data_IF_837244933134
#
_entry.id   IF_837244933134
#
_cell.length_a   1.000
_cell.length_b   1.000
_cell.length_c   1.000
_cell.angle_alpha   90.00
_cell.angle_beta   90.00
_cell.angle_gamma   90.00
#
_symmetry.space_group_name_H-M   'P 1'
#
loop_
_entity.id
_entity.type
_entity.pdbx_description
1 polymer ?
#
# COMPACT_ATOMS: atom_id res chain seq x y z
N UNK A 1 -2.37 10.64 20.44
CA UNK A 1 -1.39 10.35 19.21
C UNK A 1 -2.21 11.21 17.96
N UNK A 2 -1.43 11.70 16.67
CA UNK A 2 -1.73 12.10 15.93
C UNK A 2 -1.27 11.67 14.54
N UNK A 3 -1.99 11.26 13.78
CA UNK A 3 -1.90 10.06 12.72
C UNK A 3 -2.33 10.89 11.41
N UNK A 4 -1.52 10.26 10.28
CA UNK A 4 -1.38 10.73 9.32
C UNK A 4 -2.91 10.37 8.62
N UNK A 5 -3.36 11.09 7.74
CA UNK A 5 -4.65 11.02 7.24
C UNK A 5 -4.65 9.97 6.02
N UNK A 6 -3.61 10.12 4.96
CA UNK A 6 -3.73 9.08 4.35
C UNK A 6 -2.33 8.15 4.08
N UNK A 7 -2.28 7.39 3.27
CA UNK A 7 -1.53 6.43 3.42
C UNK A 7 -0.29 6.85 2.06
N UNK A 8 0.68 6.50 2.69
CA UNK A 8 2.14 7.04 1.83
C UNK A 8 2.65 5.48 0.82
N UNK A 9 2.79 5.69 -0.13
CA UNK A 9 3.36 4.76 -0.95
C UNK A 9 4.56 4.57 -0.82
N UNK A 10 5.23 3.08 -0.63
CA UNK A 10 6.59 2.75 0.08
C UNK A 10 7.53 2.92 -1.65
N UNK A 11 9.01 3.13 -1.80
CA UNK A 11 9.68 2.67 -2.53
C UNK A 11 9.65 4.12 -3.98
N UNK A 12 8.44 4.76 -4.05
CA UNK A 12 8.20 5.55 -5.20
C UNK A 12 8.39 6.79 -4.43
N UNK A 13 9.39 7.88 -4.58
CA UNK A 13 9.82 8.98 -4.52
C UNK A 13 9.88 9.93 -5.81
N UNK A 14 9.21 11.17 -5.18
CA UNK A 14 9.16 12.46 -5.82
C UNK A 14 10.18 13.01 -6.14
N UNK A 15 10.35 13.52 -8.00
CA UNK A 15 11.42 13.67 -8.33
C UNK A 15 10.85 14.73 -9.77
N UNK A 16 11.97 15.11 -10.26
CA UNK A 16 12.39 16.15 -11.48
C UNK A 16 12.57 15.44 -12.86
N UNK A 17 12.44 16.50 -13.73
CA UNK A 17 13.23 15.99 -14.99
C UNK A 17 14.89 16.08 -14.87
N UNK A 18 15.12 16.51 -14.32
CA UNK A 18 16.93 16.62 -14.34
C UNK A 18 17.50 15.33 -13.68
N UNK A 19 16.73 14.90 -12.43
CA UNK A 19 16.83 13.57 -12.03
C UNK A 19 16.35 12.42 -12.37
N UNK A 20 15.53 12.13 -13.20
CA UNK A 20 15.01 11.44 -14.11
C UNK A 20 16.06 11.30 -15.28
N UNK A 21 16.69 12.46 -15.77
CA UNK A 21 17.48 12.53 -16.78
C UNK A 21 18.71 11.63 -16.28
N UNK A 22 19.30 11.87 -15.10
CA UNK A 22 20.32 11.65 -14.20
C UNK A 22 20.32 10.02 -14.45
N UNK A 23 19.44 9.24 -13.99
CA UNK A 23 19.14 8.55 -13.65
C UNK A 23 18.30 7.18 -14.32
N UNK A 24 17.84 7.26 -15.89
CA UNK A 24 17.86 7.06 -16.74
C UNK A 24 17.73 7.34 -17.96
N UNK A 25 18.45 8.40 -19.01
CA UNK A 25 18.19 9.17 -20.71
C UNK A 25 17.15 8.74 -21.39
N UNK A 26 16.79 7.08 -21.08
CA UNK A 26 15.87 6.55 -21.79
C UNK A 26 14.26 6.73 -21.60
N UNK A 27 14.17 7.16 -20.00
CA UNK A 27 13.32 7.72 -19.73
C UNK A 27 12.37 8.86 -20.03
N UNK A 28 13.49 9.68 -20.54
CA UNK A 28 12.84 11.07 -20.85
C UNK A 28 12.07 10.89 -22.51
N UNK A 29 12.14 10.00 -23.19
CA UNK A 29 11.62 9.69 -24.51
C UNK A 29 10.01 9.05 -24.06
N UNK A 30 10.14 8.02 -23.16
CA UNK A 30 8.63 7.70 -22.40
C UNK A 30 7.79 8.86 -21.50
N UNK A 31 8.67 9.63 -20.65
CA UNK A 31 8.15 11.04 -20.51
C UNK A 31 7.55 11.77 -21.37
N UNK A 32 8.21 11.49 -22.64
CA UNK A 32 7.76 12.78 -23.43
C UNK A 32 6.34 12.23 -24.37
N UNK A 33 6.58 11.04 -24.89
CA UNK A 33 5.53 9.98 -25.41
C UNK A 33 4.33 10.17 -24.20
N UNK A 34 4.23 9.95 -22.94
CA UNK A 34 3.25 10.36 -21.92
C UNK A 34 3.12 11.50 -21.96
N UNK A 35 4.00 12.78 -21.80
CA UNK A 35 3.40 13.87 -21.93
C UNK A 35 2.30 14.83 -23.12
N UNK A 36 2.28 13.37 -24.77
CA UNK A 36 1.76 13.63 -25.67
C UNK A 36 0.42 13.08 -25.72
N UNK A 37 0.40 12.11 -24.83
CA UNK A 37 -0.74 11.16 -24.71
C UNK A 37 -1.95 11.53 -23.73
N UNK A 38 -2.95 10.72 -24.32
CA UNK A 38 -4.24 10.89 -23.56
C UNK A 38 -4.34 10.37 -21.94
N UNK A 39 -3.80 9.09 -22.18
CA UNK A 39 -3.34 9.09 -20.44
C UNK A 39 -3.25 9.96 -19.76
N UNK A 40 -3.47 9.86 -18.22
CA UNK A 40 -3.31 10.18 -17.39
C UNK A 40 -2.44 9.95 -15.93
N UNK A 41 -1.46 8.62 -16.35
CA UNK A 41 -0.88 8.13 -15.85
C UNK A 41 -0.10 6.84 -16.53
N UNK A 42 1.26 6.59 -16.24
CA UNK A 42 2.17 5.94 -16.76
C UNK A 42 2.40 4.90 -15.41
N UNK A 43 2.83 4.37 -15.04
CA UNK A 43 3.76 3.57 -14.75
C UNK A 43 4.84 2.13 -15.25
N UNK A 44 5.92 2.79 -15.07
CA UNK A 44 6.93 1.51 -15.79
C UNK A 44 7.33 1.09 -14.57
N UNK A 45 7.47 -0.11 -14.40
CA UNK A 45 7.74 -1.27 -13.13
C UNK A 45 8.84 -1.18 -12.39
N UNK A 46 8.83 -1.23 -11.22
CA UNK A 46 10.08 -0.79 -10.57
C UNK A 46 11.30 0.30 -11.25
N UNK A 47 10.39 1.54 -11.76
CA UNK A 47 11.48 2.51 -12.93
C UNK A 47 11.22 3.72 -12.21
N UNK A 48 9.61 3.80 -13.27
CA UNK A 48 9.52 5.29 -12.86
C UNK A 48 8.10 5.44 -13.06
N UNK A 49 7.01 6.49 -12.47
CA UNK A 49 5.83 6.96 -12.53
C UNK A 49 5.45 8.06 -12.77
N UNK A 50 4.89 8.40 -13.72
CA UNK A 50 4.49 9.59 -14.37
C UNK A 50 2.98 10.02 -14.32
N UNK A 51 2.47 10.89 -13.62
CA UNK A 51 0.84 11.48 -13.12
C UNK A 51 0.79 13.02 -13.59
N UNK A 52 -0.32 12.43 -14.69
CA UNK A 52 -1.07 14.20 -14.99
C UNK A 52 -2.12 14.52 -13.82
N UNK A 53 -1.67 15.75 -13.08
CA UNK A 53 -2.39 16.35 -12.25
C UNK A 53 -2.47 17.81 -12.74
N UNK A 54 -3.82 18.31 -13.02
CA UNK A 54 -3.99 19.45 -13.67
C UNK A 54 -3.29 19.64 -14.80
N UNK A 55 -2.48 20.88 -14.86
CA UNK A 55 -1.55 21.19 -15.71
C UNK A 55 -0.01 20.96 -15.58
N UNK A 56 0.18 19.87 -14.55
CA UNK A 56 1.42 19.59 -14.10
C UNK A 56 1.71 17.92 -14.48
N UNK A 57 2.98 17.58 -14.83
CA UNK A 57 3.19 15.95 -14.66
C UNK A 57 4.05 16.13 -13.26
N UNK A 58 3.61 15.04 -12.38
CA UNK A 58 4.41 14.32 -11.40
C UNK A 58 5.29 13.56 -11.97
N UNK A 59 6.28 13.32 -11.71
CA UNK A 59 7.48 12.38 -11.67
C UNK A 59 7.58 11.96 -10.52
N UNK A 60 7.70 10.81 -10.41
CA UNK A 60 8.05 9.82 -9.26
C UNK A 60 9.24 8.60 -10.06
N UNK A 61 10.31 8.23 -9.09
CA UNK A 61 11.10 7.65 -8.93
C UNK A 61 11.13 5.95 -8.42
N UNK A 62 11.52 4.90 -8.77
CA UNK A 62 11.19 3.84 -7.99
C UNK A 62 12.50 3.36 -7.32
N UNK A 63 12.79 3.83 -5.84
CA UNK A 63 14.03 3.08 -5.41
C UNK A 63 13.39 2.31 -4.11
N UNK A 64 14.23 1.40 -4.44
CA UNK A 64 14.21 0.27 -3.56
C UNK A 64 14.50 0.50 -2.03
N UNK A 65 13.30 -0.17 -1.33
CA UNK A 65 13.65 0.51 0.44
C UNK A 65 13.65 -1.21 1.15
N UNK A 66 14.36 -1.33 2.34
CA UNK A 66 13.81 -2.33 3.61
C UNK A 66 12.88 -2.40 4.07
N UNK A 67 12.26 -3.11 4.66
CA UNK A 67 11.22 -2.57 5.55
C UNK A 67 12.30 -1.72 6.99
N UNK A 68 13.56 -2.51 7.06
CA UNK A 68 14.59 -1.57 8.59
C UNK A 68 15.06 -0.29 7.94
N UNK A 69 15.43 -0.01 6.66
CA UNK A 69 15.50 1.53 6.49
C UNK A 69 14.42 2.10 6.28
N UNK A 70 13.12 2.14 5.70
CA UNK A 70 11.44 2.59 6.01
C UNK A 70 11.51 2.79 7.74
N UNK A 71 11.92 2.08 8.48
CA UNK A 71 11.17 2.03 10.28
C UNK A 71 12.46 3.21 10.29
N UNK A 72 13.35 3.20 9.78
CA UNK A 72 14.82 4.11 10.18
C UNK A 72 14.94 5.35 9.76
N UNK A 73 13.97 5.44 8.49
CA UNK A 73 13.96 6.58 7.74
C UNK A 73 13.13 7.41 8.90
N UNK A 74 11.92 6.67 9.25
CA UNK A 74 10.30 6.97 9.55
C UNK A 74 10.69 7.55 10.97
N UNK A 75 11.64 7.13 11.82
CA UNK A 75 12.33 7.27 13.29
C UNK A 75 13.05 8.56 13.31
N UNK A 76 13.76 8.66 12.36
CA UNK A 76 15.01 9.90 12.04
C UNK A 76 13.86 11.29 11.67
N UNK A 77 12.90 11.29 11.29
CA UNK A 77 12.02 12.07 10.88
C UNK A 77 10.90 12.74 11.75
N UNK A 78 10.98 11.92 13.34
CA UNK A 78 10.95 12.03 14.17
C UNK A 78 9.49 11.53 14.17
N UNK A 79 9.01 10.59 13.45
CA UNK A 79 7.62 9.76 13.57
C UNK A 79 7.60 8.43 13.81
N UNK A 80 6.75 7.40 13.72
CA UNK A 80 6.52 6.13 14.07
C UNK A 80 5.51 5.54 13.35
N UNK A 81 5.43 4.61 12.91
CA UNK A 81 4.66 3.38 12.53
C UNK A 81 3.57 2.98 13.38
N UNK A 82 2.30 2.60 13.20
CA UNK A 82 1.26 2.33 13.95
C UNK A 82 1.49 0.74 14.31
N UNK A 83 1.80 0.36 15.60
CA UNK A 83 1.44 -1.07 16.48
C UNK A 83 0.00 -1.42 15.79
N UNK A 84 0.30 -3.07 16.83
CA UNK A 84 -0.93 -3.50 16.04
C UNK A 84 -2.05 -3.32 16.80
N UNK A 85 -2.27 -2.97 18.30
CA UNK A 85 -3.56 -2.49 18.54
C UNK A 85 -3.74 -1.08 18.13
N UNK A 86 -2.87 -0.46 18.20
CA UNK A 86 -2.69 1.10 17.66
C UNK A 86 -3.42 0.90 15.54
N UNK A 87 -3.48 0.17 15.04
CA UNK A 87 -3.99 -0.33 13.84
C UNK A 87 -5.11 -0.44 13.34
N UNK A 88 -5.30 -1.71 14.62
CA UNK A 88 -6.77 -2.35 14.68
C UNK A 88 -7.65 -1.07 15.06
N UNK A 89 -7.47 -0.27 16.18
CA UNK A 89 -8.13 0.64 16.64
C UNK A 89 -8.59 2.10 15.17
N UNK A 90 -7.36 2.17 14.71
CA UNK A 90 -7.14 3.69 13.43
C UNK A 90 -8.50 2.79 12.69
N UNK A 91 -8.04 1.42 12.31
CA UNK A 91 -9.10 0.87 11.35
C UNK A 91 -10.40 0.91 11.36
N UNK A 92 -10.66 -0.14 12.60
CA UNK A 92 -12.05 -0.37 12.95
C UNK A 92 -12.85 0.85 13.56
N UNK A 93 -12.22 2.20 13.43
CA UNK A 93 -12.57 3.15 14.33
C UNK A 93 -13.39 3.24 15.59
N UNK A 94 -13.31 2.42 16.53
CA UNK A 94 -13.68 1.38 18.00
C UNK A 94 -15.08 0.48 17.07
N UNK A 95 -15.37 0.16 15.18
CA UNK A 95 -16.20 -0.87 15.57
C UNK A 95 -15.67 -1.71 16.04
N UNK A 96 -17.07 -3.19 16.46
CA UNK A 96 -16.69 -4.14 16.60
C UNK A 96 -17.10 -5.32 15.40
N UNK A 97 -17.17 -4.61 13.99
CA UNK A 97 -17.21 -5.73 13.30
C UNK A 97 -16.52 -6.37 12.54
N UNK A 98 -16.65 -7.22 11.89
CA UNK A 98 -15.76 -7.90 11.07
C UNK A 98 -14.71 -7.13 9.95
N UNK A 99 -15.69 -6.44 9.43
CA UNK A 99 -14.74 -5.33 7.89
C UNK A 99 -14.93 -4.47 8.93
N UNK A 100 -14.58 -2.91 8.48
CA UNK A 100 -14.59 -1.44 8.29
C UNK A 100 -16.14 -1.10 7.69
N UNK A 101 -16.35 -1.78 7.19
CA UNK A 101 -17.76 -1.57 6.39
C UNK A 101 -19.12 -2.06 6.78
N UNK A 102 -19.03 -3.27 8.13
CA UNK A 102 -19.39 -3.97 8.81
C UNK A 102 -19.60 -5.38 8.77
N UNK A 103 -20.41 -6.45 9.11
CA UNK A 103 -20.45 -8.06 9.34
C UNK A 103 -20.55 -8.88 8.48
N UNK A 104 -20.78 -8.00 7.02
CA UNK A 104 -20.94 -8.40 5.72
C UNK A 104 -20.22 -8.90 4.45
N UNK A 105 -20.35 -9.59 3.79
CA UNK A 105 -19.28 -9.48 1.95
C UNK A 105 -20.73 -9.76 1.23
N UNK A 106 -21.04 -8.26 0.74
CA UNK A 106 -21.83 -8.59 -0.32
C UNK A 106 -21.67 -9.14 -1.35
N UNK A 107 -21.88 -9.64 -2.36
CA UNK A 107 -21.88 -10.18 -3.62
C UNK A 107 -21.49 -9.00 -4.58
N UNK A 108 -22.21 -7.90 -4.38
CA UNK A 108 -21.57 -6.63 -5.29
C UNK A 108 -20.59 -5.87 -5.18
N UNK A 109 -20.16 -6.50 -4.00
CA UNK A 109 -18.61 -6.01 -3.51
C UNK A 109 -17.59 -6.57 -4.62
N UNK A 110 -17.84 -6.38 -5.96
CA UNK A 110 -16.92 -6.93 -6.90
C UNK A 110 -16.34 -5.93 -7.38
N UNK A 111 -14.76 -6.00 -6.89
CA UNK A 111 -13.74 -5.14 -8.00
C UNK A 111 -14.01 -4.15 -9.11
N UNK A 112 -14.54 -4.89 -10.06
CA UNK A 112 -15.08 -4.45 -11.54
C UNK A 112 -16.36 -3.01 -10.90
N UNK A 113 -16.98 -2.92 -9.92
CA UNK A 113 -18.04 -2.21 -9.45
C UNK A 113 -17.08 -0.81 -9.17
N UNK A 114 -15.92 -0.93 -8.27
CA UNK A 114 -15.76 0.66 -7.83
C UNK A 114 -14.82 1.46 -9.00
N UNK A 115 -15.29 1.19 -10.46
CA UNK A 115 -14.64 2.08 -11.20
C UNK A 115 -16.20 2.90 -11.46
N UNK A 116 -17.21 2.21 -11.24
CA UNK A 116 -18.75 2.65 -11.14
C UNK A 116 -19.33 3.62 -10.53
N UNK A 117 -19.18 5.13 -11.35
CA UNK A 117 -20.11 5.71 -10.47
C UNK A 117 -21.45 5.67 -9.62
N UNK A 118 -21.47 5.58 -8.52
CA UNK A 118 -22.59 5.06 -8.07
C UNK A 118 -22.50 3.90 -6.88
N UNK A 119 -21.40 3.34 -6.88
CA UNK A 119 -21.28 2.14 -6.26
C UNK A 119 -21.78 2.39 -4.96
N UNK A 120 -22.37 1.64 -4.29
CA UNK A 120 -22.34 1.39 -2.88
C UNK A 120 -21.08 1.24 -1.70
N UNK A 121 -20.19 0.86 -2.18
CA UNK A 121 -19.23 0.58 -1.31
C UNK A 121 -18.11 1.50 -1.95
N UNK A 122 -16.91 2.28 -1.04
CA UNK A 122 -16.07 3.16 -1.86
C UNK A 122 -14.97 2.51 -0.92
N UNK A 123 -14.19 1.56 -1.15
CA UNK A 123 -13.15 1.25 -0.27
C UNK A 123 -11.91 2.23 -0.32
N UNK A 124 -11.99 3.28 -0.92
CA UNK A 124 -11.11 4.58 -0.55
C UNK A 124 -11.92 5.48 0.47
N UNK A 125 -12.96 5.89 0.51
CA UNK A 125 -14.27 6.38 1.40
C UNK A 125 -13.15 6.39 2.60
N UNK A 126 -12.70 7.63 3.53
CA UNK A 126 -12.35 7.78 4.62
C UNK A 126 -13.36 6.96 5.56
N UNK A 127 -12.86 6.24 6.96
CA UNK A 127 -13.18 5.86 7.54
C UNK A 127 -13.75 6.85 8.58
N UNK A 128 -14.76 6.09 10.13
CA UNK A 128 -15.14 6.86 10.89
C UNK A 128 -14.37 8.22 11.75
N UNK A 129 -12.63 7.54 11.63
CA UNK A 129 -11.42 8.71 12.08
C UNK A 129 -11.50 9.62 11.13
N UNK A 130 -11.91 9.69 10.02
CA UNK A 130 -11.79 10.43 8.15
C UNK A 130 -9.97 9.66 7.78
N UNK A 131 -9.93 8.72 8.45
CA UNK A 131 -8.70 7.92 7.55
C UNK A 131 -8.63 7.23 6.26
N UNK A 132 -7.96 7.49 5.68
CA UNK A 132 -7.51 6.32 4.43
C UNK A 132 -7.02 5.31 5.16
N UNK A 133 -8.01 3.97 4.97
CA UNK A 133 -7.26 2.97 5.65
C UNK A 133 -6.73 2.25 4.78
N UNK A 134 -6.12 0.81 4.25
CA UNK A 134 -5.81 -0.28 3.38
C UNK A 134 -6.58 -1.41 4.14
N UNK A 135 -8.12 -1.05 3.57
CA UNK A 135 -9.11 -2.13 3.29
C UNK A 135 -9.76 -2.51 1.97
N UNK A 136 -8.85 -2.12 0.91
CA UNK A 136 -8.09 -2.89 -0.34
C UNK A 136 -8.20 -3.71 -0.37
N UNK A 137 -8.43 -4.94 -1.24
CA UNK A 137 -7.58 -6.67 -1.10
C UNK A 137 -6.40 -6.27 -1.76
N UNK A 138 -5.99 -4.75 -2.69
CA UNK A 138 -5.01 -5.08 -3.01
C UNK A 138 -3.74 -4.43 -2.02
N UNK A 139 -4.05 -3.12 -1.16
CA UNK A 139 -2.77 -2.50 -0.28
C UNK A 139 -2.96 -3.23 0.68
N UNK A 140 -1.40 -3.19 0.90
CA UNK A 140 -0.95 -3.64 2.48
C UNK A 140 -0.31 -2.59 2.96
N UNK A 141 -0.59 -2.47 4.27
CA UNK A 141 -0.55 -1.29 5.00
C UNK A 141 0.66 -1.74 6.31
N UNK A 142 1.70 -1.47 6.22
CA UNK A 142 2.99 -1.68 7.00
C UNK A 142 2.80 -1.28 8.48
N UNK A 143 3.21 -2.16 9.43
CA UNK A 143 2.79 -1.82 10.95
C UNK A 143 4.28 -2.04 11.77
N UNK A 144 4.10 -1.69 12.93
CA UNK A 144 5.35 -1.60 13.42
C UNK A 144 5.23 -2.89 14.43
N UNK A 145 6.16 -3.66 14.18
CA UNK A 145 6.67 -5.33 14.54
C UNK A 145 8.08 -5.35 14.97
N UNK A 146 8.12 -6.84 15.22
CA UNK A 146 9.32 -7.24 15.41
C UNK A 146 9.56 -8.19 13.70
N UNK A 147 9.30 -7.93 12.92
CA UNK A 147 9.14 -8.41 11.68
C UNK A 147 8.48 -7.86 10.86
N UNK A 148 8.22 -8.11 9.58
CA UNK A 148 7.72 -7.07 8.43
C UNK A 148 6.03 -7.82 8.58
N UNK A 149 5.34 -7.09 9.05
CA UNK A 149 4.07 -7.00 9.66
C UNK A 149 3.21 -6.19 8.21
N UNK A 150 2.19 -7.23 7.66
CA UNK A 150 1.20 -6.44 6.94
C UNK A 150 -0.36 -6.46 7.96
N UNK A 151 -1.26 -5.27 7.26
CA UNK A 151 -2.94 -5.02 7.52
C UNK A 151 -2.94 -4.23 6.85
N UNK A 152 -4.74 -4.63 6.51
CA UNK A 152 -5.71 -4.35 5.59
C UNK A 152 -5.62 -5.34 4.17
N UNK A 153 -5.21 -5.62 2.70
CA UNK A 153 -4.97 -6.18 1.86
C UNK A 153 -4.18 -6.82 2.18
N UNK A 154 -3.98 -8.13 1.27
CA UNK A 154 -2.62 -8.95 0.70
C UNK A 154 -1.98 -8.97 -0.83
N UNK A 155 -2.40 -8.15 -0.98
CA UNK A 155 -1.69 -7.59 -2.57
C UNK A 155 -3.06 -8.44 -3.68
N UNK A 156 -3.74 -8.65 -3.36
CA UNK A 156 -4.95 -9.14 -4.45
C UNK A 156 -4.47 -10.81 -4.26
N UNK A 157 -3.69 -11.69 -3.93
CA UNK A 157 -3.40 -12.38 -3.83
C UNK A 157 -4.54 -13.47 -3.58
N UNK A 158 -5.57 -13.72 -2.59
CA UNK A 158 -6.92 -14.06 -3.00
C UNK A 158 -7.61 -13.88 -3.91
N UNK A 159 -7.78 -13.10 -4.15
CA UNK A 159 -8.68 -12.37 -5.23
C UNK A 159 -8.44 -12.98 -6.35
N UNK A 160 -7.33 -12.40 -6.56
CA UNK A 160 -6.44 -12.85 -8.12
C UNK A 160 -6.25 -14.35 -8.36
N UNK A 161 -5.87 -14.78 -7.88
CA UNK A 161 -4.86 -15.76 -7.46
C UNK A 161 -5.62 -17.28 -6.54
N UNK A 162 -6.44 -16.73 -5.97
CA UNK A 162 -6.52 -17.98 -4.60
C UNK A 162 -7.93 -18.24 -4.27
N UNK A 163 -8.84 -17.74 -3.59
CA UNK A 163 -10.11 -18.35 -3.31
C UNK A 163 -11.20 -17.26 -4.11
N UNK A 164 -10.72 -16.39 -4.51
CA UNK A 164 -11.83 -15.71 -5.34
C UNK A 164 -12.38 -14.41 -4.92
N UNK A 165 -13.07 -13.57 -5.30
CA UNK A 165 -13.53 -12.09 -5.01
C UNK A 165 -14.44 -12.80 -3.26
N UNK A 166 -14.33 -13.03 -3.22
CA UNK A 166 -15.90 -13.45 -1.85
C UNK A 166 -14.60 -13.50 -0.60
N UNK A 167 -13.26 -14.58 -0.69
CA UNK A 167 -12.64 -14.83 0.46
C UNK A 167 -11.29 -14.12 0.49
N UNK A 168 -11.38 -13.55 -0.84
CA UNK A 168 -10.42 -12.16 -1.44
C UNK A 168 -9.98 -10.95 -0.03
N UNK A 169 -11.58 -10.64 0.15
CA UNK A 169 -11.84 -9.24 1.17
C UNK A 169 -11.58 -9.73 2.45
N UNK A 170 -11.72 -11.04 3.31
CA UNK A 170 -11.28 -11.87 4.38
C UNK A 170 -9.74 -10.80 4.60
N UNK A 171 -8.79 -11.02 4.05
CA UNK A 171 -7.73 -9.99 4.44
C UNK A 171 -8.05 -8.41 4.60
N UNK A 172 -9.15 -7.92 4.85
CA UNK A 172 -9.01 -6.77 4.23
C UNK A 172 -9.60 -6.19 6.14
N UNK A 173 -10.18 -7.62 6.73
CA UNK A 173 -10.93 -7.46 7.97
C UNK A 173 -9.78 -7.43 8.99
N UNK A 174 -10.15 -5.65 10.26
CA UNK A 174 -9.00 -4.85 10.85
C UNK A 174 -8.08 -6.37 12.02
N UNK A 175 -9.09 -7.62 12.16
CA UNK A 175 -8.33 -8.94 12.65
C UNK A 175 -7.42 -9.44 12.14
N UNK A 176 -7.56 -9.41 10.44
CA UNK A 176 -6.00 -10.32 9.74
C UNK A 176 -4.94 -9.49 9.99
N UNK A 177 -3.99 -10.44 10.06
CA UNK A 177 -2.45 -10.17 10.06
C UNK A 177 -2.16 -11.05 8.82
N UNK A 178 -1.49 -10.11 8.01
CA UNK A 178 -0.15 -10.82 6.41
C UNK A 178 0.62 -10.61 7.15
N UNK A 179 1.83 -11.90 7.05
CA UNK A 179 3.11 -12.09 7.40
C UNK A 179 3.38 -12.33 5.65
N UNK A 180 4.47 -11.77 5.30
CA UNK A 180 5.02 -12.05 4.41
C UNK A 180 5.35 -13.73 4.13
N UNK A 181 4.98 -14.04 2.89
CA UNK A 181 5.42 -15.18 2.59
C UNK A 181 6.83 -15.36 2.48
N UNK A 182 7.44 -15.89 3.32
CA UNK A 182 9.15 -16.12 3.22
C UNK A 182 8.68 -17.22 1.08
N UNK A 183 9.79 -16.85 0.53
CA UNK A 183 9.99 -17.98 -0.65
C UNK A 183 10.40 -19.16 0.21
N UNK A 184 9.47 -20.14 0.22
CA UNK A 184 10.39 -21.31 0.32
C UNK A 184 11.37 -22.05 -0.93
N UNK A 185 12.24 -21.64 -0.29
CA UNK A 185 13.74 -22.46 -1.06
C UNK A 185 13.98 -23.91 -0.54
N UNK A 186 13.89 -24.54 -0.94
CA UNK A 186 14.16 -25.86 -0.60
C UNK A 186 16.11 -26.36 -1.04
N UNK A 187 16.78 -25.85 -0.06
CA UNK A 187 18.30 -26.15 -0.41
C UNK A 187 18.40 -27.10 0.19
N UNK A 188 19.11 -28.73 0.07
CA UNK A 188 19.59 -29.65 0.98
C UNK A 188 18.74 -30.47 1.42
N UNK A 189 17.70 -30.32 1.14
CA UNK A 189 16.42 -31.00 2.15
C UNK A 189 16.03 -29.92 3.33
N UNK A 190 16.56 -28.76 3.56
CA UNK A 190 16.22 -27.95 4.57
C UNK A 190 15.31 -26.59 3.42
N UNK A 191 14.86 -26.51 5.15
CA UNK A 191 13.39 -25.51 4.05
C UNK A 191 14.51 -23.71 4.52
N UNK A 192 15.32 -22.87 3.56
CA UNK A 192 15.76 -22.03 4.09
C UNK A 192 14.19 -20.43 3.58
N UNK A 193 13.80 -19.97 4.50
CA UNK A 193 13.20 -18.66 4.34
C UNK A 193 14.26 -17.77 3.83
N UNK A 194 14.39 -17.45 2.61
CA UNK A 194 14.99 -16.38 2.03
C UNK A 194 13.97 -15.29 2.30
N UNK A 195 13.80 -14.86 3.50
CA UNK A 195 12.83 -13.30 3.88
C UNK A 195 13.33 -12.32 2.34
N UNK A 196 12.45 -11.86 1.20
CA UNK A 196 13.05 -10.47 0.46
C UNK A 196 12.59 -9.78 1.12
N UNK A 197 13.04 -8.97 1.72
CA UNK A 197 13.11 -7.95 2.58
C UNK A 197 12.85 -6.29 1.95
N UNK A 198 12.74 -6.44 0.60
CA UNK A 198 12.50 -5.31 -0.11
C UNK A 198 10.74 -4.97 -0.08
N UNK A 199 10.54 -3.87 -0.34
CA UNK A 199 9.01 -3.77 -0.05
C UNK A 199 8.51 -3.38 -1.06
N UNK A 200 7.72 -3.58 -1.60
CA UNK A 200 6.97 -3.67 -3.11
C UNK A 200 6.10 -2.11 -3.45
N UNK A 201 6.31 -1.00 -3.69
CA UNK A 201 5.99 0.57 -4.25
C UNK A 201 4.18 -0.06 -5.00
N UNK A 202 3.87 -0.83 -5.26
CA UNK A 202 2.90 -1.38 -5.82
C UNK A 202 1.82 -1.61 -5.08
N UNK A 203 1.98 -2.39 -3.68
CA UNK A 203 1.30 -2.80 -2.90
C UNK A 203 1.13 -2.44 -1.88
N UNK A 204 2.74 -2.10 -1.10
CA UNK A 204 3.03 -1.60 0.42
C UNK A 204 3.05 -0.18 0.45
N UNK A 205 1.94 0.14 1.64
CA UNK A 205 1.98 1.21 2.14
C UNK A 205 2.34 1.32 3.43
N UNK A 206 2.23 2.83 4.04
CA UNK A 206 2.54 2.83 5.48
C UNK A 206 1.65 4.32 5.88
N UNK A 207 1.77 4.59 7.10
CA UNK A 207 1.10 5.73 7.59
C UNK A 207 1.73 6.55 9.08
N UNK A 208 2.47 7.48 8.96
CA UNK A 208 3.27 7.86 10.12
C UNK A 208 2.33 8.24 11.03
N UNK A 209 2.69 8.52 12.31
CA UNK A 209 1.94 8.77 13.65
C UNK A 209 2.86 9.20 14.78
N UNK A 210 2.36 10.02 15.57
CA UNK A 210 3.05 10.64 16.51
C UNK A 210 2.26 10.22 17.46
N UNK A 211 3.05 10.05 18.85
CA UNK A 211 2.66 9.30 20.04
C UNK A 211 3.07 10.44 21.31
N UNK A 212 1.65 11.14 21.45
CA UNK A 212 1.79 12.69 22.69
C UNK A 212 1.93 11.65 23.95
N UNK A 213 3.03 11.59 24.25
CA UNK A 213 3.38 11.31 25.76
C UNK A 213 2.38 12.17 26.49
N UNK A 214 1.85 11.93 27.71
CA UNK A 214 0.69 12.56 28.71
C UNK A 214 1.60 13.22 29.76
#
# INVERSE_FOLDING_TARGET
MLVERDLQTVAWKKSNLEELKEYDSNLLKDYNEFKSSDYNRLTLDETARFTKIEDKIEIELYDYITYDELCENIKHDGFSLPNLDEWEYLCGGGCRTLFPWGDDIDYNMNLFYYTKKGNKYDLEEPNFFGLSIAYDPYKMEIIEADELTFKGGDGGCNVCGGFGEFLGYLSCSPYYIQKPIGAINIVDDCIVNEYDDELDGNFNFYRRIIRIEE
#
